data_IF_518583622877
#
_entry.id   IF_518583622877
#
_cell.length_a   1.000
_cell.length_b   1.000
_cell.length_c   1.000
_cell.angle_alpha   90.00
_cell.angle_beta   90.00
_cell.angle_gamma   90.00
#
_symmetry.space_group_name_H-M   'P 1'
#
loop_
_entity.id
_entity.type
_entity.pdbx_description
1 polymer ?
#
# COMPACT_ATOMS: atom_id res chain seq x y z
N UNK A 1 11.97 -13.98 10.93
CA UNK A 1 12.68 -12.77 9.77
C UNK A 1 10.94 -12.32 9.97
N UNK A 2 10.81 -10.42 10.03
CA UNK A 2 9.46 -10.18 10.13
C UNK A 2 8.80 -10.23 8.33
N UNK A 3 7.65 -10.83 8.31
CA UNK A 3 6.70 -10.95 7.54
C UNK A 3 6.60 -9.43 7.05
N UNK A 4 6.80 -9.27 5.43
CA UNK A 4 6.62 -7.87 4.98
C UNK A 4 5.84 -7.92 3.83
N UNK A 5 4.74 -7.01 3.60
CA UNK A 5 3.83 -6.55 2.69
C UNK A 5 5.04 -6.04 1.55
N UNK A 6 5.00 -5.27 1.84
CA UNK A 6 6.62 -4.39 1.16
C UNK A 6 6.99 -5.39 0.01
N UNK A 7 7.18 -4.87 -1.46
CA UNK A 7 7.80 -5.89 -1.98
C UNK A 7 9.15 -5.61 -2.08
N UNK A 8 9.94 -6.77 -2.89
CA UNK A 8 11.42 -6.76 -2.65
C UNK A 8 11.88 -5.55 -3.45
N UNK A 9 13.38 -5.40 -3.58
CA UNK A 9 13.89 -4.81 -4.76
C UNK A 9 14.05 -5.55 -5.66
N UNK A 10 13.42 -6.46 -6.32
CA UNK A 10 13.50 -7.50 -7.49
C UNK A 10 12.00 -7.22 -8.10
N UNK A 11 11.38 -6.72 -7.99
CA UNK A 11 9.91 -6.60 -8.16
C UNK A 11 9.86 -5.20 -8.59
N UNK A 12 10.83 -5.15 -9.19
CA UNK A 12 11.05 -3.24 -9.50
C UNK A 12 10.66 -3.10 -11.27
N UNK A 13 10.52 -4.77 -11.55
CA UNK A 13 9.97 -4.85 -13.13
C UNK A 13 8.56 -5.01 -13.06
N UNK A 14 7.86 -5.16 -12.37
CA UNK A 14 6.52 -6.66 -12.30
C UNK A 14 5.37 -5.58 -12.24
N UNK A 15 4.69 -6.06 -13.15
CA UNK A 15 3.53 -5.34 -13.58
C UNK A 15 2.40 -5.59 -12.31
N UNK A 16 2.96 -6.27 -11.17
CA UNK A 16 1.97 -7.18 -9.82
C UNK A 16 2.41 -5.83 -8.50
N UNK A 17 3.51 -5.00 -8.82
CA UNK A 17 4.21 -4.32 -8.09
C UNK A 17 3.46 -2.79 -8.07
N UNK A 18 2.53 -2.83 -6.41
CA UNK A 18 2.22 -2.04 -6.12
C UNK A 18 2.68 -0.37 -5.36
N UNK A 19 4.12 -0.68 -5.19
CA UNK A 19 5.03 -0.07 -4.38
C UNK A 19 5.08 -0.26 -2.83
N UNK A 20 3.86 -0.66 -2.31
CA UNK A 20 3.53 -0.42 -0.86
C UNK A 20 3.01 -1.96 -0.92
N UNK A 21 2.83 -2.70 -1.40
CA UNK A 21 2.18 -4.36 -1.78
C UNK A 21 2.40 -4.85 -2.62
N UNK A 22 2.20 -5.96 -2.77
CA UNK A 22 1.92 -6.80 -4.32
C UNK A 22 0.44 -7.02 -4.54
N UNK A 23 -0.29 -6.90 -5.62
CA UNK A 23 -1.40 -7.24 -6.14
C UNK A 23 -1.59 -8.91 -5.94
N UNK A 24 -0.89 -9.85 -5.62
CA UNK A 24 -1.44 -11.35 -6.03
C UNK A 24 -0.50 -11.64 -4.51
N UNK A 25 0.22 -11.67 -4.10
CA UNK A 25 0.86 -12.06 -2.82
C UNK A 25 0.76 -11.02 -1.28
N UNK A 26 0.59 -11.86 -0.28
CA UNK A 26 0.31 -10.77 0.80
C UNK A 26 1.61 -10.62 1.30
N UNK A 27 2.73 -11.24 1.16
CA UNK A 27 4.10 -11.71 1.95
C UNK A 27 5.24 -11.78 0.54
N UNK A 28 5.33 -11.03 -0.50
CA UNK A 28 6.42 -10.73 -1.97
C UNK A 28 7.75 -11.74 -1.22
N UNK A 29 8.33 -10.93 -0.03
CA UNK A 29 9.71 -11.99 0.34
C UNK A 29 9.94 -13.29 -0.04
N UNK A 30 8.75 -13.97 0.56
CA UNK A 30 8.71 -15.15 0.91
C UNK A 30 8.86 -15.94 -0.61
N UNK A 31 8.31 -15.28 -1.87
CA UNK A 31 8.23 -15.91 -3.14
C UNK A 31 9.82 -15.69 -3.56
N UNK A 32 10.51 -14.88 -3.08
CA UNK A 32 11.93 -14.64 -3.42
C UNK A 32 12.92 -15.56 -2.47
N UNK A 33 12.34 -16.48 -1.67
CA UNK A 33 13.50 -16.82 -1.00
C UNK A 33 14.44 -17.63 -1.06
N UNK A 34 15.48 -18.05 -0.75
CA UNK A 34 16.60 -19.27 -1.23
C UNK A 34 16.60 -19.46 -2.74
N UNK A 35 17.04 -18.46 -3.62
CA UNK A 35 17.36 -18.03 -4.99
C UNK A 35 16.33 -18.41 -5.80
N UNK A 36 15.22 -18.69 -5.17
CA UNK A 36 13.89 -18.61 -6.30
C UNK A 36 13.53 -17.52 -7.34
N UNK A 37 12.71 -17.31 -7.98
CA UNK A 37 12.35 -16.55 -8.71
C UNK A 37 10.68 -16.23 -8.40
N UNK A 38 10.08 -15.31 -8.07
CA UNK A 38 8.74 -14.67 -7.84
C UNK A 38 7.76 -15.39 -9.05
N UNK A 39 6.79 -16.76 -8.60
CA UNK A 39 6.39 -17.13 -10.19
C UNK A 39 5.06 -16.01 -10.48
N UNK A 40 4.88 -15.17 -9.99
CA UNK A 40 4.36 -13.54 -10.05
C UNK A 40 5.05 -13.07 -11.61
N UNK A 41 6.53 -12.90 -10.88
CA UNK A 41 7.39 -12.17 -11.94
C UNK A 41 7.04 -11.75 -13.01
N UNK A 42 6.70 -10.68 -14.04
CA UNK A 42 6.33 -10.87 -15.26
C UNK A 42 5.48 -12.01 -15.77
N UNK A 43 4.84 -12.24 -15.09
CA UNK A 43 3.44 -13.29 -15.46
C UNK A 43 2.12 -12.42 -15.77
N UNK A 44 2.04 -12.15 -17.65
CA UNK A 44 1.18 -11.74 -17.93
C UNK A 44 -0.43 -11.89 -17.43
N UNK A 45 0.16 -13.14 -17.56
CA UNK A 45 -1.78 -13.84 -17.36
C UNK A 45 -2.24 -13.23 -15.53
N UNK A 46 -1.44 -13.69 -14.87
CA UNK A 46 -1.25 -12.43 -13.19
C UNK A 46 -1.99 -11.63 -13.48
N UNK A 47 -1.49 -10.70 -14.17
CA UNK A 47 -1.48 -8.95 -14.38
C UNK A 47 -3.09 -9.13 -15.13
N UNK A 48 -2.95 -9.87 -15.85
CA UNK A 48 -4.27 -9.44 -16.58
C UNK A 48 -5.60 -9.83 -15.72
N UNK A 49 -5.71 -11.18 -14.68
CA UNK A 49 -6.28 -10.87 -13.81
C UNK A 49 -6.52 -9.91 -13.08
N UNK A 50 -5.51 -9.29 -12.18
CA UNK A 50 -5.67 -8.50 -11.25
C UNK A 50 -6.57 -6.95 -12.49
N UNK A 51 -6.04 -6.82 -13.47
CA UNK A 51 -6.41 -5.49 -14.16
C UNK A 51 -7.84 -6.19 -14.28
N UNK A 52 -8.64 -7.17 -14.53
CA UNK A 52 -9.74 -7.07 -15.08
C UNK A 52 -11.02 -7.71 -13.15
N UNK A 53 -10.10 -7.96 -12.05
CA UNK A 53 -10.63 -7.87 -10.80
C UNK A 53 -10.93 -6.19 -10.82
N UNK A 54 -9.77 -5.29 -10.78
CA UNK A 54 -9.77 -3.85 -10.44
C UNK A 54 -11.26 -3.16 -11.19
N UNK A 55 -11.49 -3.62 -12.67
CA UNK A 55 -12.31 -2.86 -13.08
C UNK A 55 -13.72 -3.62 -12.75
N UNK A 56 -13.90 -4.56 -12.14
CA UNK A 56 -14.77 -5.21 -11.89
C UNK A 56 -15.37 -4.43 -9.92
N UNK A 57 -14.34 -4.03 -9.58
CA UNK A 57 -14.18 -3.27 -7.98
C UNK A 57 -13.91 -2.46 -8.46
N UNK A 58 -13.96 -1.42 -8.96
CA UNK A 58 -13.53 0.67 -8.90
C UNK A 58 -13.87 0.59 -7.36
N UNK A 59 -12.68 1.65 -7.07
CA UNK A 59 -12.63 2.22 -5.55
C UNK A 59 -13.55 3.60 -5.78
N UNK A 60 -14.53 3.29 -4.63
CA UNK A 60 -15.49 4.19 -4.41
C UNK A 60 -15.11 5.32 -4.42
N UNK A 61 -15.34 6.14 -4.88
CA UNK A 61 -14.61 7.87 -5.60
C UNK A 61 -14.91 8.65 -4.10
N UNK A 62 -15.51 8.47 -3.49
CA UNK A 62 -15.69 8.97 -1.69
C UNK A 62 -14.66 8.80 -0.88
N UNK A 63 -14.24 7.35 -1.11
CA UNK A 63 -12.66 7.16 -0.56
C UNK A 63 -11.53 7.80 -0.65
N UNK A 64 -11.26 7.32 -2.22
CA UNK A 64 -10.37 8.16 -3.31
C UNK A 64 -10.56 9.94 -2.77
N UNK A 65 -11.47 10.56 -2.72
CA UNK A 65 -11.05 12.30 -2.48
C UNK A 65 -10.37 11.93 -0.93
N UNK A 66 -11.26 11.51 -0.34
CA UNK A 66 -10.56 11.45 1.32
C UNK A 66 -9.07 11.03 1.31
N UNK A 67 -8.84 10.12 0.76
CA UNK A 67 -7.26 10.09 0.73
C UNK A 67 -6.08 10.54 0.08
N UNK A 68 -6.96 11.35 -1.03
CA UNK A 68 -6.01 12.85 -2.02
C UNK A 68 -5.92 13.86 -0.79
N UNK A 69 -7.36 14.06 -0.09
CA UNK A 69 -7.21 15.11 0.65
C UNK A 69 -6.40 14.90 1.56
N UNK A 70 -5.98 13.65 2.63
CA UNK A 70 -5.17 13.18 3.32
C UNK A 70 -3.71 13.15 2.82
N UNK A 71 -3.24 13.23 1.54
CA UNK A 71 -2.08 13.13 1.16
C UNK A 71 -1.84 14.44 0.75
N UNK A 72 -2.51 15.44 0.83
CA UNK A 72 -2.46 17.28 0.05
C UNK A 72 -2.02 17.24 2.05
N UNK A 73 -2.87 17.08 2.83
CA UNK A 73 -2.70 17.71 4.29
C UNK A 73 -0.92 17.01 4.71
N UNK A 74 -0.62 15.81 4.45
CA UNK A 74 0.53 15.00 5.18
C UNK A 74 2.02 15.74 4.70
N UNK A 75 1.42 16.68 3.48
CA UNK A 75 2.97 17.23 3.00
C UNK A 75 2.90 18.96 3.46
N UNK A 76 1.64 19.42 4.16
CA UNK A 76 2.08 20.37 4.77
C UNK A 76 2.76 20.82 6.26
N UNK A 77 3.85 21.48 6.16
CA UNK A 77 4.72 21.76 7.33
C UNK A 77 4.25 21.90 8.72
N UNK A 78 4.21 20.96 9.62
CA UNK A 78 3.91 21.11 11.02
C UNK A 78 4.55 21.44 11.78
N UNK A 79 5.03 22.33 11.23
CA UNK A 79 6.32 23.20 12.34
C UNK A 79 5.92 24.15 13.39
N UNK A 80 4.82 24.43 13.68
CA UNK A 80 3.78 24.99 14.30
C UNK A 80 3.32 24.31 15.79
N UNK A 81 3.91 23.40 16.06
CA UNK A 81 3.45 22.94 16.86
C UNK A 81 2.00 22.33 17.67
N UNK A 82 0.98 22.88 15.99
CA UNK A 82 -0.60 22.92 16.37
C UNK A 82 -0.86 21.08 16.35
N UNK A 83 -1.63 20.44 16.75
CA UNK A 83 -1.84 19.08 16.55
C UNK A 83 -2.78 19.18 15.15
N UNK A 84 -2.64 17.86 14.51
CA UNK A 84 -3.37 18.01 13.05
C UNK A 84 -4.99 17.39 13.43
N UNK A 85 -5.28 18.44 13.05
CA UNK A 85 -7.02 18.35 13.79
C UNK A 85 -7.33 16.84 12.92
N UNK A 86 -8.13 15.86 14.18
CA UNK A 86 -8.54 14.80 13.68
C UNK A 86 -7.82 13.75 14.56
N UNK A 87 -6.22 13.95 15.08
CA UNK A 87 -5.38 13.24 16.03
C UNK A 87 -5.66 13.52 17.51
N UNK A 88 -6.75 14.67 18.18
CA UNK A 88 -6.66 15.00 19.74
C UNK A 88 -7.39 13.76 19.91
N UNK A 89 -6.86 12.77 20.42
CA UNK A 89 -7.42 12.21 21.46
C UNK A 89 -7.75 13.23 22.54
N UNK A 90 -9.34 12.94 23.52
CA UNK A 90 -9.28 13.54 24.63
C UNK A 90 -8.39 12.96 25.57
N UNK A 91 -7.94 13.93 26.04
CA UNK A 91 -7.23 13.95 27.31
C UNK A 91 -7.70 13.34 28.02
N UNK A 92 -8.13 12.09 29.34
CA UNK A 92 -8.43 11.43 29.71
C UNK A 92 -7.93 11.94 31.17
N UNK A 93 -8.77 13.15 31.78
CA UNK A 93 -8.06 13.12 32.88
C UNK A 93 -8.18 11.46 33.99
N UNK A 94 -6.92 11.19 34.48
CA UNK A 94 -6.25 10.09 35.24
C UNK A 94 -7.18 10.82 36.65
N UNK A 95 -7.95 10.26 37.44
CA UNK A 95 -8.14 10.36 38.46
C UNK A 95 -7.21 10.19 39.87
#
# INVERSE_FOLDING_TARGET
>A
MHRTHKPVRKCHGCGLNLGDRCAVYEYPHDQWHNGRNCPGYKNEAMLREYLEYQAKHPPKEAKVRRQEAQKLRATESHHQGLPIPGRTRPATPRR
#
